data_IF_160125145193
#
_entry.id   IF_160125145193
#
_cell.length_a   1.000
_cell.length_b   1.000
_cell.length_c   1.000
_cell.angle_alpha   90.00
_cell.angle_beta   90.00
_cell.angle_gamma   90.00
#
_symmetry.space_group_name_H-M   'P 1'
#
loop_
_entity.id
_entity.type
_entity.pdbx_description
1 polymer ?
#
# COMPACT_ATOMS: atom_id res chain seq x y z
N UNK A 1 -16.80 13.88 6.78
CA UNK A 1 -15.27 13.14 7.50
C UNK A 1 -14.67 13.04 6.39
N UNK A 2 -12.77 12.96 6.60
CA UNK A 2 -11.67 13.00 5.50
C UNK A 2 -11.31 11.17 5.69
N UNK A 3 -12.33 10.42 6.02
CA UNK A 3 -11.61 9.07 6.24
C UNK A 3 -12.06 8.15 5.12
N UNK A 4 -12.33 8.86 3.58
CA UNK A 4 -12.44 8.14 2.71
C UNK A 4 -11.54 8.10 1.66
N UNK A 5 -11.12 6.75 1.37
CA UNK A 5 -10.13 6.17 0.46
C UNK A 5 -10.13 6.43 -0.83
N UNK A 6 -9.08 7.50 -1.54
CA UNK A 6 -9.29 7.82 -2.98
C UNK A 6 -9.11 6.38 -3.74
N UNK A 7 -9.26 5.67 -4.80
CA UNK A 7 -8.99 4.83 -5.59
C UNK A 7 -8.56 5.85 -7.14
N UNK A 8 -7.51 5.56 -7.55
CA UNK A 8 -7.30 5.96 -8.80
C UNK A 8 -6.22 4.96 -9.46
N UNK A 9 -6.14 5.39 -10.93
CA UNK A 9 -5.53 4.45 -11.61
C UNK A 9 -6.17 3.58 -12.90
N UNK A 10 -5.65 2.27 -13.04
CA UNK A 10 -5.97 1.73 -14.10
C UNK A 10 -7.14 0.33 -13.40
N UNK A 11 -8.16 1.15 -13.10
CA UNK A 11 -9.27 0.94 -12.65
C UNK A 11 -10.94 0.33 -14.07
N UNK A 12 -11.71 -0.74 -13.63
CA UNK A 12 -12.19 -1.08 -14.78
C UNK A 12 -13.74 -0.85 -13.75
N UNK A 13 -15.05 -1.40 -14.16
CA UNK A 13 -16.17 -0.88 -13.24
C UNK A 13 -16.20 -2.78 -12.69
N UNK A 14 -15.61 -3.55 -13.07
CA UNK A 14 -15.58 -4.63 -12.66
C UNK A 14 -14.71 -4.95 -11.62
N UNK A 15 -13.44 -4.60 -11.89
CA UNK A 15 -12.46 -4.96 -10.93
C UNK A 15 -12.66 -3.64 -9.69
N UNK A 16 -13.15 -2.32 -9.88
CA UNK A 16 -13.82 -1.64 -8.84
C UNK A 16 -14.82 -2.86 -7.79
N UNK A 17 -15.99 -3.28 -8.70
CA UNK A 17 -16.46 -3.79 -8.10
C UNK A 17 -16.24 -5.14 -7.12
N UNK A 18 -15.39 -5.74 -7.58
CA UNK A 18 -15.07 -7.23 -6.91
C UNK A 18 -13.81 -7.53 -6.31
N UNK A 19 -12.63 -6.34 -6.69
CA UNK A 19 -11.62 -6.56 -6.03
C UNK A 19 -11.57 -5.01 -4.96
N UNK A 20 -11.27 -3.88 -5.59
CA UNK A 20 -10.80 -2.95 -4.82
C UNK A 20 -11.66 -2.87 -3.88
N UNK A 21 -13.26 -2.43 -3.67
CA UNK A 21 -14.10 -2.36 -2.90
C UNK A 21 -13.72 -3.54 -1.69
N UNK A 22 -13.32 -4.34 -2.10
CA UNK A 22 -12.65 -5.49 -1.05
C UNK A 22 -11.34 -5.03 -0.59
N UNK A 23 -10.68 -4.45 -0.58
CA UNK A 23 -9.10 -3.42 -0.16
C UNK A 23 -9.91 -2.85 0.54
N UNK A 24 -10.30 -1.99 -0.26
CA UNK A 24 -10.75 -0.73 0.70
C UNK A 24 -11.72 -0.95 1.76
N UNK A 25 -12.59 -1.69 1.89
CA UNK A 25 -12.84 -2.41 3.01
C UNK A 25 -12.25 -2.83 4.36
N UNK A 26 -11.36 -3.18 3.78
CA UNK A 26 -10.67 -4.44 4.53
C UNK A 26 -9.64 -2.77 4.99
N UNK A 27 -9.31 -2.22 4.72
CA UNK A 27 -8.54 -0.91 4.82
C UNK A 27 -9.24 -0.12 6.25
N UNK A 28 -10.59 0.16 5.03
CA UNK A 28 -11.38 0.70 6.57
C UNK A 28 -11.96 0.21 7.56
N UNK A 29 -12.03 -0.92 7.74
CA UNK A 29 -12.22 -1.58 8.93
C UNK A 29 -10.83 -2.05 10.14
N UNK A 30 -9.83 -1.63 9.64
CA UNK A 30 -8.83 -1.92 10.56
C UNK A 30 -8.27 -0.66 11.24
N UNK A 31 -8.66 -0.76 13.01
CA UNK A 31 -8.99 0.54 13.88
C UNK A 31 -6.85 1.02 13.57
N UNK A 32 -6.20 0.46 13.01
CA UNK A 32 -4.56 1.11 12.46
C UNK A 32 -4.43 1.75 11.42
N UNK A 33 -5.14 0.97 10.06
CA UNK A 33 -4.84 1.68 8.54
C UNK A 33 -6.04 2.44 8.26
N UNK A 34 -7.30 2.76 8.57
CA UNK A 34 -8.10 3.24 8.24
C UNK A 34 -7.99 4.76 7.86
N UNK A 35 -7.05 5.29 8.97
CA UNK A 35 -6.46 6.40 8.86
C UNK A 35 -5.14 6.94 8.58
N UNK A 36 -4.80 6.08 8.29
CA UNK A 36 -3.29 5.65 8.03
C UNK A 36 -2.85 5.64 6.16
N UNK A 37 -3.66 4.82 6.07
CA UNK A 37 -4.10 4.85 4.00
C UNK A 37 -4.67 5.87 3.21
N UNK A 38 -4.77 6.80 2.47
CA UNK A 38 -5.43 8.06 1.86
C UNK A 38 -5.71 7.60 0.66
N UNK A 39 -5.18 6.77 -0.34
CA UNK A 39 -5.39 6.58 -1.45
C UNK A 39 -4.81 4.77 -1.43
N UNK A 40 -5.58 4.65 -2.84
CA UNK A 40 -5.42 3.30 -3.66
C UNK A 40 -5.04 3.61 -5.28
N UNK A 41 -3.36 3.09 -5.46
CA UNK A 41 -3.61 3.30 -6.59
C UNK A 41 -2.99 1.88 -7.57
N UNK A 42 -3.94 1.93 -8.70
CA UNK A 42 -4.09 0.32 -9.29
C UNK A 42 -3.21 0.74 -11.27
N UNK A 43 -2.12 -0.22 -11.23
CA UNK A 43 -1.18 0.44 -12.20
C UNK A 43 -2.07 -0.73 -13.01
N UNK A 44 -1.29 -0.32 -14.32
CA UNK A 44 -1.90 -1.09 -15.44
C UNK A 44 -1.48 -2.92 -15.57
N UNK A 45 -0.88 -3.14 -14.84
CA UNK A 45 -0.67 -4.54 -14.45
C UNK A 45 -1.59 -5.30 -13.28
N UNK A 46 -2.75 -4.19 -12.50
CA UNK A 46 -2.77 -4.55 -11.79
C UNK A 46 -2.42 -4.77 -10.23
N UNK A 47 -1.35 -4.39 -10.44
CA UNK A 47 -0.37 -4.05 -9.06
C UNK A 47 -1.14 -2.59 -8.03
N UNK A 48 -1.08 -3.11 -6.88
CA UNK A 48 -1.62 -2.43 -6.27
C UNK A 48 -0.31 -1.43 -5.27
N UNK A 49 -0.94 -0.07 -5.30
CA UNK A 49 0.17 0.79 -4.48
C UNK A 49 -0.79 1.26 -3.77
N UNK A 50 -0.48 1.76 -2.10
CA UNK A 50 -1.14 2.72 -1.14
C UNK A 50 -0.12 3.60 -0.98
N UNK A 51 -0.77 4.49 -0.59
CA UNK A 51 -0.11 5.57 -0.37
C UNK A 51 -0.55 6.10 0.92
N UNK A 52 -0.01 5.86 1.85
CA UNK A 52 0.21 6.88 3.23
C UNK A 52 -0.08 8.18 3.34
N UNK A 53 -0.72 8.28 4.80
CA UNK A 53 -0.79 10.15 5.13
C UNK A 53 0.52 10.81 5.14
N UNK A 54 0.96 9.52 5.82
CA UNK A 54 2.49 10.32 6.27
C UNK A 54 4.15 9.63 5.84
N UNK A 55 5.06 10.28 5.56
CA UNK A 55 5.88 9.27 5.56
C UNK A 55 6.72 9.78 4.25
N UNK A 56 5.88 10.49 3.34
CA UNK A 56 5.89 10.87 2.04
C UNK A 56 6.77 9.33 1.26
N UNK A 57 5.86 8.67 1.01
CA UNK A 57 6.62 6.84 0.62
C UNK A 57 5.37 6.52 -0.15
N UNK A 58 5.67 5.61 -1.13
CA UNK A 58 4.35 4.92 -1.65
C UNK A 58 4.89 3.55 -1.30
N UNK A 59 4.18 2.49 -0.86
CA UNK A 59 3.70 1.16 -0.27
C UNK A 59 3.27 0.44 -1.59
N UNK A 60 4.19 -0.43 -2.33
CA UNK A 60 3.58 -1.03 -3.24
C UNK A 60 3.18 -2.77 -2.86
N UNK A 61 2.09 -3.39 -2.77
CA UNK A 61 2.20 -4.65 -2.24
C UNK A 61 1.77 -5.89 -3.19
N UNK A 62 2.26 -5.53 -4.20
CA UNK A 62 1.68 -6.74 -5.43
C UNK A 62 0.21 -6.49 -6.30
N UNK A 63 0.15 -8.21 -6.87
CA UNK A 63 -1.36 -7.94 -7.20
C UNK A 63 -2.57 -8.57 -6.08
N UNK A 64 -3.42 -8.37 -6.40
CA UNK A 64 -4.18 -8.92 -5.61
C UNK A 64 -4.62 -10.17 -5.61
N UNK A 65 -4.86 -10.80 -4.80
CA UNK A 65 -5.19 -12.69 -5.46
C UNK A 65 -6.30 -12.86 -5.67
N UNK A 66 -6.62 -13.43 -6.77
CA UNK A 66 -8.21 -13.44 -7.76
C UNK A 66 -8.99 -15.08 -7.08
N UNK A 67 -9.98 -15.18 -7.21
CA UNK A 67 -11.12 -15.70 -7.10
C UNK A 67 -12.15 -15.77 -7.87
N UNK A 68 -12.98 -16.97 -8.07
CA UNK A 68 -14.59 -16.38 -9.16
C UNK A 68 -15.52 -16.22 -7.56
N UNK A 69 -15.80 -16.89 -7.10
CA UNK A 69 -15.98 -17.03 -5.81
C UNK A 69 -16.37 -15.85 -5.00
N UNK A 70 -17.63 -14.98 -4.22
CA UNK A 70 -17.39 -14.16 -3.68
C UNK A 70 -16.28 -14.03 -2.53
N UNK A 71 -17.11 -14.49 -1.60
CA UNK A 71 -16.98 -14.96 0.48
C UNK A 71 -15.41 -15.76 -0.38
N UNK A 72 -14.95 -16.70 -0.68
CA UNK A 72 -13.66 -16.63 -0.84
C UNK A 72 -12.14 -15.81 -1.61
N UNK A 73 -12.99 -14.91 -2.41
CA UNK A 73 -12.29 -13.82 -2.98
C UNK A 73 -11.67 -12.62 -1.70
N UNK A 74 -13.21 -12.56 -1.20
CA UNK A 74 -13.48 -11.73 -0.05
C UNK A 74 -12.02 -11.90 1.05
N UNK A 75 -12.16 -13.41 1.31
CA UNK A 75 -11.44 -13.94 2.14
C UNK A 75 -9.71 -14.10 2.12
N UNK A 76 -9.45 -14.23 0.64
CA UNK A 76 -8.20 -14.12 0.12
C UNK A 76 -7.33 -12.68 0.30
N UNK A 77 -8.46 -11.65 0.12
CA UNK A 77 -7.77 -10.54 -0.24
C UNK A 77 -7.70 -10.23 0.92
N UNK A 78 -8.41 -10.43 2.57
CA UNK A 78 -8.25 -10.21 3.78
C UNK A 78 -7.13 -10.32 4.49
N UNK A 79 -6.94 -11.71 3.95
CA UNK A 79 -5.45 -12.26 4.21
C UNK A 79 -4.10 -12.13 3.70
N UNK A 80 -4.19 -11.65 2.62
CA UNK A 80 -3.36 -10.92 1.65
C UNK A 80 -3.27 -8.98 2.41
N UNK A 81 -4.12 -8.69 2.49
CA UNK A 81 -3.66 -7.27 2.78
C UNK A 81 -3.30 -7.51 4.75
N UNK A 82 -3.85 -8.26 5.36
CA UNK A 82 -3.42 -8.32 6.58
C UNK A 82 -2.06 -8.74 6.31
N UNK A 83 -1.51 -9.72 5.96
CA UNK A 83 0.27 -10.31 5.77
C UNK A 83 0.71 -9.06 5.27
N UNK A 84 0.27 -8.19 4.63
CA UNK A 84 1.12 -7.14 3.82
C UNK A 84 1.38 -5.80 5.26
N UNK A 85 0.05 -5.42 5.80
CA UNK A 85 -0.01 -4.53 6.97
C UNK A 85 0.99 -4.97 7.83
N UNK A 86 0.94 -6.08 8.32
CA UNK A 86 1.78 -6.63 9.31
C UNK A 86 2.98 -6.51 9.14
N UNK A 87 3.82 -6.97 7.95
CA UNK A 87 4.73 -6.70 7.72
C UNK A 87 5.41 -5.05 7.37
N UNK A 88 4.52 -3.95 6.90
CA UNK A 88 4.22 -2.92 6.60
C UNK A 88 4.39 -2.37 8.70
N UNK A 89 4.27 -2.64 9.34
CA UNK A 89 3.86 -2.06 10.76
C UNK A 89 5.30 -2.00 11.58
N UNK A 90 5.42 -3.87 11.03
CA UNK A 90 7.22 -4.25 11.46
C UNK A 90 8.46 -3.37 11.10
N UNK A 91 7.90 -2.71 9.49
CA UNK A 91 9.15 -2.31 8.67
C UNK A 91 9.02 -0.67 9.56
N UNK A 92 7.84 -0.20 9.87
CA UNK A 92 7.84 1.12 10.13
C UNK A 92 8.18 1.10 11.98
N UNK A 93 8.21 -0.05 12.75
CA UNK A 93 8.39 0.17 14.02
C UNK A 93 10.00 -0.43 13.92
N UNK A 94 10.73 -0.98 13.37
CA UNK A 94 11.85 -1.55 13.41
C UNK A 94 13.00 -1.18 12.05
N UNK A 95 12.22 -0.98 11.24
CA UNK A 95 13.24 -0.25 10.07
C UNK A 95 13.76 1.16 9.75
N UNK A 96 12.02 1.93 9.77
CA UNK A 96 11.78 3.38 9.14
C UNK A 96 12.07 4.09 10.37
N UNK A 97 12.06 3.54 11.59
CA UNK A 97 11.96 4.08 12.85
C UNK A 97 13.26 4.55 13.37
N UNK A 98 14.61 3.45 12.81
CA UNK A 98 16.12 3.80 12.82
C UNK A 98 16.46 4.42 11.72
N UNK A 99 15.96 3.93 10.86
CA UNK A 99 16.80 4.70 9.17
C UNK A 99 16.34 6.14 8.74
N UNK A 100 14.88 6.58 9.42
CA UNK A 100 14.30 7.89 8.68
C UNK A 100 13.41 7.67 8.62
N UNK A 101 12.02 8.25 8.46
CA UNK A 101 10.65 8.00 8.39
C UNK A 101 11.34 8.52 6.79
N UNK A 102 12.31 9.64 5.98
CA UNK A 102 11.41 10.18 4.68
C UNK A 102 13.22 9.52 3.83
N UNK A 103 13.49 8.67 4.32
CA UNK A 103 14.68 7.85 3.62
C UNK A 103 14.57 7.13 2.38
N UNK A 104 13.30 6.65 2.19
CA UNK A 104 12.62 5.56 1.09
C UNK A 104 11.47 6.40 0.46
N UNK A 105 11.47 7.11 -0.80
CA UNK A 105 10.01 6.97 -1.30
C UNK A 105 9.71 6.24 -1.84
N UNK A 106 9.79 4.86 -2.13
CA UNK A 106 8.83 3.61 -2.05
C UNK A 106 9.47 2.17 -1.52
N UNK A 107 8.71 1.95 -1.16
CA UNK A 107 8.77 0.61 -0.09
C UNK A 107 8.03 -0.71 -1.04
N UNK A 108 8.56 -1.80 -1.37
CA UNK A 108 8.16 -2.57 -2.40
C UNK A 108 7.77 -3.98 -1.37
N UNK A 109 6.50 -4.60 -0.95
CA UNK A 109 6.00 -5.37 -0.40
C UNK A 109 5.99 -7.11 -0.84
N UNK A 110 6.11 -6.72 -1.88
CA UNK A 110 5.77 -7.89 -2.91
C UNK A 110 6.12 -9.23 -2.77
N UNK A 111 7.29 -9.29 -2.19
CA UNK A 111 7.69 -10.59 -2.22
C UNK A 111 7.55 -11.03 -0.43
N UNK A 112 7.46 -12.04 -0.08
CA UNK A 112 7.26 -12.45 1.29
C UNK A 112 8.94 -12.62 1.97
N UNK A 113 9.60 -12.76 1.53
CA UNK A 113 10.97 -12.66 2.46
C UNK A 113 12.02 -11.69 2.21
N UNK A 114 11.22 -10.83 1.76
CA UNK A 114 12.01 -9.68 1.34
C UNK A 114 11.54 -8.38 1.33
N UNK A 115 12.39 -7.20 1.83
CA UNK A 115 11.45 -5.73 1.59
C UNK A 115 12.51 -4.85 0.45
N UNK A 116 11.88 -4.43 -0.71
CA UNK A 116 12.88 -3.77 -1.44
C UNK A 116 12.32 -2.01 -1.62
N UNK A 117 13.33 -1.07 -1.08
CA UNK A 117 13.49 0.26 -0.58
C UNK A 117 13.88 0.93 -1.92
N UNK A 118 13.11 1.41 -2.43
CA UNK A 118 13.97 2.66 -3.03
C UNK A 118 14.13 4.24 -2.13
N UNK A 119 15.34 4.47 -2.48
CA UNK A 119 16.02 5.61 -1.33
C UNK A 119 15.75 6.68 -2.39
N UNK A 120 15.16 7.90 -1.81
CA UNK A 120 14.88 9.15 -1.88
C UNK A 120 16.03 10.21 -2.60
N UNK A 121 16.20 10.29 -4.08
CA UNK A 121 16.93 11.46 -4.21
C UNK A 121 17.19 12.40 -3.65
N UNK A 122 18.27 13.06 -3.21
CA UNK A 122 18.67 14.18 -2.10
C UNK A 122 18.78 14.88 -3.75
N UNK A 123 18.10 16.07 -3.12
CA UNK A 123 18.43 17.41 -4.25
C UNK A 123 19.90 18.14 -3.64
N UNK A 124 20.92 18.04 -5.38
CA UNK A 124 21.43 18.81 -4.86
C UNK A 124 21.65 20.19 -5.15
N UNK A 125 21.51 21.44 -4.38
CA UNK A 125 21.67 22.33 -4.22
C UNK A 125 23.09 22.74 -4.75
N UNK A 126 22.88 23.59 -5.96
CA UNK A 126 23.79 24.78 -6.86
C UNK A 126 24.71 25.15 -6.17
N UNK A 127 24.25 26.19 -4.88
CA UNK A 127 24.93 26.83 -4.62
C UNK A 127 26.17 26.16 -2.82
N UNK A 128 25.78 24.89 -3.17
CA UNK A 128 26.78 23.98 -2.28
C UNK A 128 28.19 23.39 -3.17
N UNK A 129 28.60 23.73 -4.20
CA UNK A 129 29.37 23.25 -5.44
C UNK A 129 30.62 24.27 -4.61
#
# INVERSE_FOLDING_TARGET
TSDLIIATGSISKGYAQAYISSLANTLMTDNMWKNLIVQINVLPDLGIELVPRVGNHIVYIGQLPTAKDKNERSKLINDYIEKKLTRLEKFYKYGLSQAGWNKYSYINLEFDNQIICKKRKETIKENEI
#
